data_IF_323495077698
#
_entry.id   IF_323495077698
#
_cell.length_a   1.000
_cell.length_b   1.000
_cell.length_c   1.000
_cell.angle_alpha   90.00
_cell.angle_beta   90.00
_cell.angle_gamma   90.00
#
_symmetry.space_group_name_H-M   'P 1'
#
loop_
_entity.id
_entity.type
_entity.pdbx_description
1 polymer ?
#
# COMPACT_ATOMS: atom_id res chain seq x y z
N UNK A 1 29.73 41.03 -33.92
CA UNK A 1 28.34 41.44 -33.13
C UNK A 1 27.33 40.37 -33.76
N UNK A 2 26.85 39.31 -32.55
CA UNK A 2 25.30 38.63 -32.75
C UNK A 2 25.58 37.49 -31.77
N UNK A 3 25.28 37.79 -30.54
CA UNK A 3 24.86 36.24 -29.61
C UNK A 3 23.53 35.89 -30.17
N UNK A 4 23.70 34.46 -30.25
CA UNK A 4 22.92 33.47 -30.15
C UNK A 4 22.82 32.42 -29.26
N UNK A 5 22.48 32.66 -28.13
CA UNK A 5 22.05 31.90 -26.94
C UNK A 5 20.67 31.06 -27.52
N UNK A 6 21.04 29.81 -27.32
CA UNK A 6 19.67 28.78 -26.91
C UNK A 6 20.18 27.68 -26.23
N UNK A 7 20.59 27.64 -24.98
CA UNK A 7 19.23 27.45 -23.80
C UNK A 7 19.68 25.55 -23.53
N UNK A 8 19.68 25.49 -22.53
CA UNK A 8 19.64 24.20 -21.25
C UNK A 8 18.14 23.29 -22.01
N UNK A 9 18.45 22.36 -21.70
CA UNK A 9 17.04 21.04 -21.98
C UNK A 9 17.54 20.19 -21.15
N UNK A 10 17.69 20.61 -19.49
CA UNK A 10 18.40 19.61 -18.36
C UNK A 10 17.15 19.86 -17.66
N UNK A 11 16.24 19.00 -17.63
CA UNK A 11 15.16 19.58 -16.16
C UNK A 11 13.80 19.24 -16.34
N UNK A 12 13.16 18.05 -17.00
CA UNK A 12 12.06 18.32 -16.57
C UNK A 12 11.81 16.54 -15.86
N UNK A 13 12.51 15.55 -16.07
CA UNK A 13 12.46 14.38 -15.82
C UNK A 13 12.19 14.03 -14.39
N UNK A 14 12.56 14.60 -13.45
CA UNK A 14 12.36 14.30 -11.85
C UNK A 14 11.07 14.82 -11.28
N UNK A 15 10.14 15.48 -11.90
CA UNK A 15 8.42 15.55 -11.78
C UNK A 15 7.89 14.26 -11.56
N UNK A 16 8.13 13.45 -12.39
CA UNK A 16 6.60 12.21 -12.67
C UNK A 16 7.01 10.70 -11.41
N UNK A 17 7.65 10.96 -11.07
CA UNK A 17 8.01 9.42 -9.74
C UNK A 17 6.54 9.74 -8.92
N UNK A 18 6.85 11.24 -8.19
CA UNK A 18 5.82 11.21 -6.95
C UNK A 18 4.64 10.87 -6.90
N UNK A 19 4.13 10.92 -8.34
CA UNK A 19 2.56 10.60 -8.81
C UNK A 19 2.27 9.19 -8.90
N UNK A 20 3.57 8.06 -8.72
CA UNK A 20 3.53 7.04 -9.19
C UNK A 20 3.59 5.76 -7.69
N UNK A 21 4.05 6.48 -7.17
CA UNK A 21 4.00 5.71 -5.51
C UNK A 21 3.10 6.48 -4.31
N UNK A 22 2.45 5.94 -3.68
CA UNK A 22 1.41 6.66 -2.77
C UNK A 22 2.07 6.30 -1.29
N UNK A 23 2.25 6.82 0.18
CA UNK A 23 2.41 5.85 1.14
C UNK A 23 1.60 6.54 2.47
N UNK A 24 0.74 5.57 2.99
CA UNK A 24 -0.18 5.90 4.00
C UNK A 24 0.43 5.20 5.49
N UNK A 25 0.59 6.06 6.53
CA UNK A 25 0.74 5.81 7.89
C UNK A 25 -0.12 5.91 8.31
N UNK A 26 0.36 4.62 9.37
CA UNK A 26 -0.65 4.02 10.07
C UNK A 26 -0.43 3.31 11.60
N UNK A 27 -1.48 3.66 12.83
CA UNK A 27 -1.04 2.65 13.78
C UNK A 27 -1.74 1.59 14.25
N UNK A 28 -1.68 0.42 13.43
CA UNK A 28 -2.52 -0.74 13.38
C UNK A 28 -2.62 -1.69 15.19
N UNK A 29 -4.06 -2.41 15.24
CA UNK A 29 -3.49 -3.55 15.97
C UNK A 29 -3.78 -4.81 15.07
N UNK A 30 -3.59 -5.68 15.07
CA UNK A 30 -3.63 -6.90 14.44
C UNK A 30 -4.97 -7.31 15.03
N UNK A 31 -6.11 -7.60 14.13
CA UNK A 31 -6.92 -7.76 14.83
C UNK A 31 -7.88 -9.19 13.92
N UNK A 32 -6.90 -10.49 14.07
CA UNK A 32 -7.45 -12.00 13.51
C UNK A 32 -7.07 -12.22 12.03
N UNK A 33 -6.68 -13.41 12.75
CA UNK A 33 -6.15 -14.44 11.56
C UNK A 33 -7.35 -15.42 11.51
N UNK A 34 -7.91 -15.82 10.37
CA UNK A 34 -9.11 -16.55 10.03
C UNK A 34 -10.28 -16.56 10.85
N UNK A 35 -10.57 -15.60 11.78
CA UNK A 35 -11.82 -15.33 12.82
C UNK A 35 -11.37 -15.23 14.52
N UNK A 36 -9.76 -15.81 14.41
CA UNK A 36 -9.23 -16.04 15.57
C UNK A 36 -8.56 -14.94 16.24
N UNK A 37 -9.02 -14.38 17.26
CA UNK A 37 -8.21 -13.01 17.81
C UNK A 37 -6.73 -13.57 18.01
N UNK A 38 -5.65 -12.89 17.29
CA UNK A 38 -4.63 -12.66 17.58
C UNK A 38 -4.18 -11.87 18.95
N UNK A 39 -2.91 -11.83 19.28
CA UNK A 39 -2.33 -10.62 20.20
C UNK A 39 -2.59 -9.54 19.77
N UNK A 40 -3.04 -8.34 20.42
CA UNK A 40 -3.32 -7.36 19.96
C UNK A 40 -1.78 -5.91 20.35
N UNK A 41 -0.86 -6.11 19.06
CA UNK A 41 0.00 -5.23 19.40
C UNK A 41 0.41 -3.82 18.25
N UNK A 42 0.12 -2.90 18.94
CA UNK A 42 0.59 -1.49 18.35
C UNK A 42 1.69 -1.39 17.35
N UNK A 43 1.28 -1.44 16.30
CA UNK A 43 2.52 -1.43 15.36
C UNK A 43 2.48 -0.25 13.95
N UNK A 44 3.72 0.04 14.21
CA UNK A 44 3.70 1.39 13.22
C UNK A 44 3.90 0.77 11.80
N UNK A 45 2.70 0.96 10.79
CA UNK A 45 2.68 0.34 9.19
C UNK A 45 2.41 1.26 8.13
N UNK A 46 3.65 1.53 7.62
CA UNK A 46 3.31 1.85 6.25
C UNK A 46 2.81 1.22 5.18
N UNK A 47 1.65 1.44 4.58
CA UNK A 47 0.91 1.06 3.12
C UNK A 47 1.58 2.08 1.86
N UNK A 48 2.54 0.83 1.14
CA UNK A 48 3.02 1.61 0.01
C UNK A 48 2.18 1.24 -1.48
N UNK A 49 1.29 1.85 -2.25
CA UNK A 49 0.83 1.82 -3.39
C UNK A 49 1.64 1.97 -4.62
N UNK A 50 2.36 1.18 -5.11
CA UNK A 50 3.42 1.02 -6.05
C UNK A 50 3.15 0.96 -7.30
N UNK A 51 2.17 2.15 -8.29
CA UNK A 51 1.40 2.04 -9.84
C UNK A 51 2.56 1.38 -10.80
N UNK A 52 3.85 1.82 -10.70
CA UNK A 52 4.56 1.13 -11.59
C UNK A 52 4.73 -0.29 -11.46
N UNK A 53 5.43 -0.98 -10.83
CA UNK A 53 5.81 -2.42 -10.47
C UNK A 53 4.24 -3.11 -10.01
N UNK A 54 3.33 -2.17 -9.97
CA UNK A 54 1.68 -2.97 -10.20
C UNK A 54 1.88 -3.46 -8.92
N UNK A 55 1.99 -3.07 -7.52
CA UNK A 55 2.27 -3.84 -6.15
C UNK A 55 1.49 -2.96 -5.16
N UNK A 56 1.05 -3.48 -3.80
CA UNK A 56 0.94 -2.74 -2.55
C UNK A 56 1.69 -3.55 -1.48
N UNK A 57 2.43 -2.94 -0.64
CA UNK A 57 3.28 -3.48 0.05
C UNK A 57 3.27 -2.88 1.67
N UNK A 58 3.04 -3.40 2.32
CA UNK A 58 2.47 -3.18 4.18
C UNK A 58 4.01 -3.31 4.51
N UNK A 59 4.53 -2.58 4.52
CA UNK A 59 5.69 -2.04 6.19
C UNK A 59 5.46 -2.38 7.33
N UNK A 60 5.86 -3.22 8.39
CA UNK A 60 5.65 -3.03 9.73
C UNK A 60 6.72 -2.91 10.44
N UNK A 61 6.67 -2.04 11.40
CA UNK A 61 7.92 -2.02 11.96
C UNK A 61 8.40 -2.79 12.50
N UNK A 62 8.16 -3.67 12.93
CA UNK A 62 8.52 -5.30 14.04
C UNK A 62 9.06 -6.38 13.01
N UNK A 63 8.78 -6.42 11.73
CA UNK A 63 9.11 -7.05 10.63
C UNK A 63 9.42 -7.01 9.62
N UNK A 64 11.09 -6.95 9.29
CA UNK A 64 12.49 -7.01 9.01
C UNK A 64 11.54 -6.75 7.29
N UNK A 65 10.95 -7.64 7.13
CA UNK A 65 10.42 -7.53 5.29
C UNK A 65 9.01 -7.49 5.13
N UNK A 66 9.06 -6.60 3.99
CA UNK A 66 7.71 -5.98 4.02
C UNK A 66 6.90 -7.36 3.40
N UNK A 67 5.47 -6.62 3.66
CA UNK A 67 4.47 -7.75 3.04
C UNK A 67 4.18 -7.41 1.32
N UNK A 68 4.38 -8.34 0.26
CA UNK A 68 4.23 -7.43 -0.71
C UNK A 68 3.16 -8.64 -1.80
N UNK A 69 2.23 -7.67 -2.05
CA UNK A 69 1.33 -7.96 -2.70
C UNK A 69 1.33 -7.58 -4.00
N UNK A 70 1.02 -8.55 -5.42
CA UNK A 70 0.49 -7.91 -6.42
C UNK A 70 -0.83 -7.71 -6.63
N UNK A 71 -0.69 -6.44 -7.75
CA UNK A 71 -2.34 -6.34 -7.76
C UNK A 71 -2.77 -6.73 -9.48
N UNK A 72 -3.58 -7.50 -9.33
CA UNK A 72 -4.34 -8.59 -10.05
C UNK A 72 -5.37 -7.72 -11.19
N UNK A 73 -6.06 -7.27 -10.95
CA UNK A 73 -7.69 -6.55 -12.15
C UNK A 73 -7.71 -5.13 -11.77
N UNK A 74 -8.75 -5.07 -10.67
CA UNK A 74 -9.08 -4.43 -10.04
C UNK A 74 -8.45 -3.15 -8.82
N UNK A 75 -8.17 -1.78 -9.30
CA UNK A 75 -7.62 -1.15 -7.70
C UNK A 75 -8.20 0.06 -7.83
N UNK A 76 -9.11 0.45 -7.26
CA UNK A 76 -9.53 2.13 -6.82
C UNK A 76 -8.44 2.44 -5.52
N UNK A 77 -7.92 3.50 -5.79
CA UNK A 77 -6.91 4.60 -4.57
C UNK A 77 -7.52 5.69 -4.66
N UNK A 78 -8.97 6.23 -4.18
CA UNK A 78 -9.65 7.17 -4.04
C UNK A 78 -9.33 7.56 -2.50
N UNK A 79 -8.22 8.38 -2.22
CA UNK A 79 -7.95 8.69 -1.01
C UNK A 79 -8.84 9.02 -0.56
N UNK A 80 -8.73 8.87 0.64
CA UNK A 80 -8.24 8.19 1.61
C UNK A 80 -8.64 6.80 1.87
N UNK A 81 -9.28 6.13 0.81
CA UNK A 81 -9.52 4.57 0.79
C UNK A 81 -8.83 4.41 -0.17
N UNK A 82 -8.55 2.91 -0.25
CA UNK A 82 -8.00 1.78 -1.44
C UNK A 82 -8.35 0.95 -1.02
N UNK A 83 -9.18 0.15 -1.94
CA UNK A 83 -9.73 -1.17 -2.49
C UNK A 83 -8.88 -1.87 -3.62
N UNK A 84 -8.52 -2.85 -3.49
CA UNK A 84 -8.19 -3.11 -4.91
C UNK A 84 -8.24 -4.99 -4.63
N UNK A 85 -8.09 -6.03 -6.02
CA UNK A 85 -8.03 -7.17 -5.94
C UNK A 85 -6.18 -7.34 -5.82
N UNK A 86 -5.76 -8.24 -5.19
CA UNK A 86 -4.39 -8.41 -4.96
C UNK A 86 -3.82 -10.05 -4.86
N UNK A 87 -2.75 -10.46 -5.41
CA UNK A 87 -2.25 -11.35 -4.94
C UNK A 87 -1.10 -11.58 -3.96
N UNK A 88 -1.28 -12.66 -3.16
CA UNK A 88 -0.24 -12.58 -2.35
C UNK A 88 1.13 -13.53 -2.81
N UNK A 89 2.63 -14.06 -2.24
CA UNK A 89 3.22 -14.83 -2.65
C UNK A 89 2.94 -16.09 -3.07
N UNK A 90 1.70 -16.66 -2.51
CA UNK A 90 1.90 -17.98 -3.09
C UNK A 90 -0.04 -18.12 -4.38
N UNK A 91 0.59 -16.35 -4.81
CA UNK A 91 -0.22 -16.66 -5.93
C UNK A 91 -2.10 -16.38 -5.51
N UNK A 92 -2.34 -16.59 -4.38
CA UNK A 92 -3.66 -16.57 -3.71
C UNK A 92 -4.38 -15.10 -4.17
N UNK A 93 -5.76 -14.94 -4.83
CA UNK A 93 -6.21 -13.98 -4.83
C UNK A 93 -6.46 -13.43 -3.11
N UNK A 94 -6.74 -12.21 -3.24
CA UNK A 94 -7.31 -11.32 -1.86
C UNK A 94 -8.24 -10.39 -2.34
N UNK A 95 -8.63 -9.54 -1.69
CA UNK A 95 -9.29 -7.91 -1.48
C UNK A 95 -8.68 -7.88 -0.50
N UNK A 96 -7.74 -6.83 -1.03
CA UNK A 96 -7.14 -5.66 0.08
C UNK A 96 -8.31 -4.18 0.00
N UNK A 97 -8.35 -4.28 1.37
CA UNK A 97 -9.40 -2.73 1.75
C UNK A 97 -8.53 -2.33 2.65
N UNK A 98 -8.05 -1.08 2.83
CA UNK A 98 -7.80 0.45 3.50
C UNK A 98 -9.07 1.33 3.32
N UNK A 99 -9.00 1.79 4.53
CA UNK A 99 -9.49 3.56 4.71
C UNK A 99 -8.58 3.95 6.10
N UNK A 100 -8.79 4.86 6.48
CA UNK A 100 -8.16 5.53 7.53
C UNK A 100 -8.35 4.91 8.77
N UNK A 101 -9.29 4.24 9.01
CA UNK A 101 -9.96 3.72 10.14
C UNK A 101 -9.40 1.98 10.65
N UNK A 102 -9.58 1.39 9.24
CA UNK A 102 -9.32 0.32 9.24
C UNK A 102 -8.55 -0.24 7.69
N UNK A 103 -7.54 -1.11 8.03
CA UNK A 103 -7.19 -2.50 6.50
C UNK A 103 -8.09 -3.58 6.69
N UNK A 104 -7.69 -4.24 5.54
CA UNK A 104 -8.12 -5.82 5.51
C UNK A 104 -7.50 -6.45 4.10
N UNK A 105 -7.19 -7.58 4.71
CA UNK A 105 -6.79 -8.27 3.45
C UNK A 105 -7.38 -9.64 3.79
N UNK A 106 -8.43 -10.21 2.63
CA UNK A 106 -8.62 -11.06 2.93
C UNK A 106 -9.09 -12.41 1.43
N UNK A 107 -8.95 -13.72 1.95
CA UNK A 107 -9.16 -14.36 0.80
C UNK A 107 -10.82 -14.09 0.21
N UNK A 108 -10.52 -15.05 -1.02
CA UNK A 108 -11.67 -15.19 -1.53
C UNK A 108 -13.16 -16.38 -0.76
N UNK A 109 -12.37 -16.74 0.07
CA UNK A 109 -13.13 -17.86 1.10
C UNK A 109 -14.11 -17.24 2.08
N UNK A 110 -13.47 -15.69 2.21
CA UNK A 110 -13.66 -14.63 3.42
C UNK A 110 -12.93 -15.11 4.30
N UNK A 111 -11.65 -15.74 4.82
CA UNK A 111 -10.91 -15.69 5.75
C UNK A 111 -9.81 -14.85 5.44
N UNK A 112 -9.08 -14.33 6.62
CA UNK A 112 -8.26 -13.08 6.74
C UNK A 112 -7.79 -12.65 7.54
N UNK A 113 -7.00 -11.47 7.38
CA UNK A 113 -6.49 -10.66 8.81
C UNK A 113 -7.07 -9.55 8.49
N UNK A 114 -7.76 -8.55 9.46
CA UNK A 114 -8.20 -7.09 9.91
C UNK A 114 -6.95 -6.32 10.63
N UNK A 115 -7.04 -5.49 10.60
CA UNK A 115 -6.17 -4.80 11.43
C UNK A 115 -7.19 -3.10 11.12
N UNK A 116 -7.03 -2.21 13.09
CA UNK A 116 -7.76 -1.47 12.88
C UNK A 116 -6.85 -0.57 13.71
N UNK A 117 -7.56 0.92 13.09
CA UNK A 117 -6.40 2.09 13.79
C UNK A 117 -6.70 2.39 15.20
N UNK A 118 -5.67 2.26 15.63
CA UNK A 118 -5.72 3.23 17.07
C UNK A 118 -5.76 5.22 16.40
N UNK A 119 -6.40 5.55 16.07
CA UNK A 119 -6.84 6.45 16.22
C UNK A 119 -5.43 7.60 17.50
N UNK A 120 -4.84 8.36 17.10
CA UNK A 120 -3.93 9.28 18.61
C UNK A 120 -4.83 9.76 19.55
#
# INVERSE_FOLDING_TARGET
MKKILLILAVGLTMHSLSAQTKTFSYNMVQIVKNMNVTELATRKTKIVVNKTKNTISIIDSEFPTPYVFKIDSYCDITTPSINCMIRDTQNKLNFFSYNKNRLEIMDIAGDGTRYINIKP
#
